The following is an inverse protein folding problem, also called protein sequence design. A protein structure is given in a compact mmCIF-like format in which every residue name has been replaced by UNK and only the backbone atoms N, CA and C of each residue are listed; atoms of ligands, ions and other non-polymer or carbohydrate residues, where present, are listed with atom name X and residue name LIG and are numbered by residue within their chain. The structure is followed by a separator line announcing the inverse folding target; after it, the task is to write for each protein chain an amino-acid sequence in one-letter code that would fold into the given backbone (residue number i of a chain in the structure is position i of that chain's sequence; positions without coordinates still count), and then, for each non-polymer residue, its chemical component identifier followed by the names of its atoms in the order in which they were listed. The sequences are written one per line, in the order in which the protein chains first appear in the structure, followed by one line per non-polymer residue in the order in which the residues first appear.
data_IF_493315149145
#
_entry.id   IF_493315149145
#
_cell.length_a   1.000
_cell.length_b   1.000
_cell.length_c   1.000
_cell.angle_alpha   90.00
_cell.angle_beta   90.00
_cell.angle_gamma   90.00
#
_symmetry.space_group_name_H-M   'P 1'
#
loop_
_entity.id
_entity.type
_entity.pdbx_description
1 polymer ?
#
# COMPACT_ATOMS: atom_id res chain seq x y z
N UNK A 1 -64.07 -23.12 -24.12
CA UNK A 1 -62.86 -23.04 -24.66
C UNK A 1 -62.21 -22.07 -24.01
N UNK A 2 -61.20 -22.77 -22.73
CA UNK A 2 -60.41 -22.36 -21.79
C UNK A 2 -58.88 -21.79 -22.02
N UNK A 3 -58.36 -20.73 -22.45
CA UNK A 3 -57.30 -20.78 -22.82
C UNK A 3 -56.05 -20.74 -21.36
N UNK A 4 -55.42 -21.58 -21.74
CA UNK A 4 -54.11 -21.46 -20.34
C UNK A 4 -52.62 -20.62 -21.05
N UNK A 5 -53.14 -19.52 -20.34
CA UNK A 5 -51.70 -18.35 -19.96
C UNK A 5 -50.21 -19.35 -19.06
N UNK A 6 -49.78 -19.38 -20.15
CA UNK A 6 -47.88 -20.01 -19.73
C UNK A 6 -47.56 -19.01 -18.75
N UNK A 7 -46.92 -18.60 -17.53
CA UNK A 7 -46.25 -18.15 -17.23
C UNK A 7 -44.89 -18.43 -17.09
N UNK A 8 -44.34 -17.97 -18.24
CA UNK A 8 -42.69 -18.17 -18.20
C UNK A 8 -42.11 -17.32 -17.01
N UNK A 9 -41.66 -17.92 -16.13
CA UNK A 9 -40.81 -18.28 -14.85
C UNK A 9 -39.11 -17.80 -15.64
N UNK A 10 -38.97 -16.54 -15.44
CA UNK A 10 -37.36 -16.21 -15.71
C UNK A 10 -36.73 -16.36 -14.72
N UNK A 11 -35.73 -17.34 -14.68
CA UNK A 11 -34.79 -17.23 -13.93
C UNK A 11 -33.92 -16.27 -13.77
N UNK A 12 -33.97 -15.34 -12.32
CA UNK A 12 -33.53 -14.75 -12.21
C UNK A 12 -31.64 -15.24 -11.94
N UNK A 13 -30.86 -14.68 -12.37
CA UNK A 13 -29.52 -15.02 -12.15
C UNK A 13 -29.15 -14.72 -11.14
N UNK A 14 -29.08 -15.12 -9.87
CA UNK A 14 -28.32 -14.65 -9.15
C UNK A 14 -26.73 -14.28 -8.88
N UNK A 15 -26.54 -13.65 -9.92
CA UNK A 15 -25.26 -12.85 -9.50
C UNK A 15 -24.67 -12.72 -8.13
N UNK A 16 -24.06 -13.64 -7.21
CA UNK A 16 -23.49 -13.80 -6.25
C UNK A 16 -22.93 -12.57 -6.00
N UNK A 17 -23.01 -10.61 -5.51
CA UNK A 17 -22.11 -10.18 -5.90
C UNK A 17 -21.58 -10.02 -4.45
N UNK A 18 -20.03 -10.11 -4.63
CA UNK A 18 -19.48 -11.01 -3.48
C UNK A 18 -19.49 -9.84 -2.38
N UNK A 19 -20.03 -10.31 -1.16
CA UNK A 19 -20.03 -9.87 0.07
C UNK A 19 -19.25 -8.97 0.26
N UNK A 20 -19.21 -7.64 0.33
CA UNK A 20 -17.85 -6.42 0.43
C UNK A 20 -17.84 -6.46 2.26
N UNK A 21 -18.31 -6.91 3.02
CA UNK A 21 -18.05 -7.59 4.59
C UNK A 21 -17.09 -8.75 4.61
N UNK A 22 -16.38 -9.15 3.59
CA UNK A 22 -16.19 -10.57 3.69
C UNK A 22 -14.87 -10.04 2.95
N UNK A 23 -14.79 -9.24 2.11
CA UNK A 23 -13.91 -8.87 0.98
C UNK A 23 -12.58 -8.49 2.02
N UNK A 24 -11.19 -9.15 1.26
CA UNK A 24 -10.12 -8.32 1.48
C UNK A 24 -9.71 -6.69 1.25
N UNK A 25 -9.33 -6.03 2.69
CA UNK A 25 -8.80 -4.58 1.94
C UNK A 25 -7.51 -4.78 2.06
N UNK A 26 -7.04 -3.87 0.73
CA UNK A 26 -5.41 -3.30 0.77
C UNK A 26 -5.35 -2.27 1.33
N UNK A 27 -4.73 -1.64 1.81
CA UNK A 27 -4.37 -0.08 2.25
C UNK A 27 -2.87 -0.18 2.04
N UNK A 28 -3.28 0.88 0.26
CA UNK A 28 -2.16 1.40 -0.12
C UNK A 28 -1.21 2.52 -0.27
N UNK A 29 -0.70 3.40 -1.16
CA UNK A 29 -0.28 4.44 -1.29
C UNK A 29 1.61 4.60 -1.57
N UNK A 30 1.73 5.95 -1.61
CA UNK A 30 3.37 6.05 -1.37
C UNK A 30 4.08 5.41 0.03
N UNK A 31 4.91 4.80 0.09
CA UNK A 31 5.50 4.79 1.56
C UNK A 31 5.36 6.45 1.80
N UNK A 32 5.33 6.09 3.46
CA UNK A 32 5.62 6.99 4.76
C UNK A 32 4.19 8.32 4.28
N UNK A 33 3.15 7.78 3.45
CA UNK A 33 1.71 8.57 3.24
C UNK A 33 0.88 8.12 4.48
N UNK A 34 0.91 7.68 5.46
CA UNK A 34 0.18 6.88 6.73
C UNK A 34 -0.78 6.08 6.85
N UNK A 35 0.04 5.09 5.82
CA UNK A 35 -0.65 3.46 5.50
C UNK A 35 -0.60 3.11 6.53
N UNK A 36 0.01 2.53 7.41
CA UNK A 36 -0.04 2.30 8.84
C UNK A 36 -1.04 2.77 9.69
N UNK A 37 -1.18 3.68 9.64
CA UNK A 37 -1.97 4.73 10.63
C UNK A 37 -3.43 3.99 10.46
N UNK A 38 -3.73 4.09 8.97
CA UNK A 38 -5.22 3.66 8.23
C UNK A 38 -5.28 2.18 8.55
N UNK A 39 -4.32 1.53 8.62
CA UNK A 39 -4.00 0.13 8.24
C UNK A 39 -4.57 -0.52 10.25
N UNK A 40 -3.80 0.27 10.53
CA UNK A 40 -3.83 0.12 12.90
C UNK A 40 -5.44 0.47 12.80
N UNK A 41 -6.14 1.71 12.64
CA UNK A 41 -7.27 2.42 12.39
C UNK A 41 -8.40 0.48 12.35
N UNK A 42 -7.72 0.17 10.67
CA UNK A 42 -8.94 -0.83 10.41
C UNK A 42 -8.99 -1.91 11.18
N UNK A 43 -7.51 -2.73 11.12
CA UNK A 43 -7.65 -3.57 12.93
C UNK A 43 -8.24 -3.50 13.96
N UNK A 44 -7.77 -2.02 14.86
CA UNK A 44 -8.81 -1.66 15.54
C UNK A 44 -10.15 -1.26 15.86
N UNK A 45 -11.05 -1.65 14.59
CA UNK A 45 -12.30 -1.94 14.38
C UNK A 45 -12.78 -2.72 14.66
N UNK A 46 -12.09 -4.35 14.31
CA UNK A 46 -12.51 -5.15 14.92
C UNK A 46 -12.53 -5.89 13.55
N UNK A 47 -13.17 -7.83 13.58
CA UNK A 47 -13.47 -8.18 12.53
C UNK A 47 -12.25 -8.50 11.19
N UNK A 48 -11.16 -7.91 11.68
CA UNK A 48 -9.53 -7.72 10.73
C UNK A 48 -8.49 -8.72 11.50
N UNK A 49 -8.06 -9.93 10.92
CA UNK A 49 -6.62 -10.37 11.38
C UNK A 49 -5.86 -9.25 11.82
N UNK A 50 -5.40 -9.36 12.66
CA UNK A 50 -4.05 -8.84 13.10
C UNK A 50 -2.95 -9.38 12.51
N UNK A 51 -1.98 -8.87 11.70
CA UNK A 51 -0.80 -9.01 10.62
C UNK A 51 0.10 -7.87 10.34
N UNK A 52 0.79 -7.07 12.02
CA UNK A 52 1.96 -6.19 11.34
C UNK A 52 3.01 -6.27 10.56
N UNK A 53 2.71 -6.83 9.40
CA UNK A 53 3.92 -6.83 8.59
C UNK A 53 3.44 -6.50 7.24
N UNK A 54 4.25 -5.75 6.53
CA UNK A 54 3.82 -5.51 5.09
C UNK A 54 4.12 -6.86 4.63
N UNK A 55 3.40 -7.70 3.75
CA UNK A 55 3.52 -8.96 3.48
C UNK A 55 4.29 -9.14 1.54
N UNK A 56 4.33 -7.51 1.18
CA UNK A 56 5.59 -7.67 0.15
C UNK A 56 5.31 -8.56 -0.93
N UNK A 57 4.00 -9.20 -1.12
CA UNK A 57 4.38 -10.25 -1.71
C UNK A 57 4.16 -9.93 -3.34
N UNK A 58 3.23 -8.84 -3.89
CA UNK A 58 3.33 -8.83 -5.50
C UNK A 58 4.39 -7.59 -5.47
N UNK A 59 5.04 -7.03 -4.83
CA UNK A 59 6.24 -6.35 -5.16
C UNK A 59 7.61 -6.90 -4.71
N UNK A 60 7.50 -7.89 -3.94
CA UNK A 60 8.84 -8.81 -3.86
C UNK A 60 9.01 -10.45 -4.39
N UNK A 61 8.03 -10.73 -3.17
CA UNK A 61 8.19 -12.18 -3.70
C UNK A 61 7.70 -12.58 -4.81
N UNK A 62 6.12 -12.17 -5.53
CA UNK A 62 6.28 -12.72 -6.62
C UNK A 62 7.21 -12.79 -7.87
N UNK A 63 7.41 -10.76 -7.95
CA UNK A 63 8.95 -11.08 -9.02
C UNK A 63 9.97 -12.23 -8.63
N UNK A 64 10.67 -12.17 -7.64
CA UNK A 64 11.75 -13.32 -7.10
C UNK A 64 11.41 -14.80 -7.17
N UNK A 65 9.84 -15.32 -6.93
CA UNK A 65 9.27 -16.39 -7.04
C UNK A 65 8.67 -16.52 -8.19
N UNK A 66 9.03 -16.02 -9.55
CA UNK A 66 7.87 -16.43 -10.68
C UNK A 66 7.58 -18.02 -11.00
N UNK A 67 6.16 -17.92 -11.45
CA UNK A 67 6.07 -19.09 -12.00
C UNK A 67 5.78 -20.26 -10.50
N UNK A 68 5.39 -19.56 -9.26
CA UNK A 68 4.81 -20.56 -7.87
C UNK A 68 3.37 -22.07 -8.55
N UNK A 69 3.45 -21.76 -9.95
CA UNK A 69 2.16 -23.57 -10.58
C UNK A 69 3.77 -24.41 -10.20
N UNK A 70 5.03 -23.93 -10.33
CA UNK A 70 6.16 -25.39 -10.66
C UNK A 70 6.10 -25.19 -8.92
N UNK A 71 6.32 -26.52 -8.69
CA UNK A 71 6.74 -26.89 -7.25
C UNK A 71 7.51 -26.78 -6.85
N UNK A 72 8.94 -26.79 -7.55
CA UNK A 72 10.01 -25.98 -7.30
C UNK A 72 10.21 -24.42 -6.97
N UNK A 73 9.67 -23.67 -7.36
CA UNK A 73 9.42 -22.51 -6.92
C UNK A 73 8.40 -22.03 -5.79
N UNK A 74 7.42 -22.67 -5.83
CA UNK A 74 6.82 -22.71 -4.23
C UNK A 74 7.80 -23.77 -3.29
N UNK A 75 8.73 -24.12 -3.50
CA UNK A 75 9.43 -24.67 -2.26
C UNK A 75 10.17 -23.71 -1.94
N UNK A 76 10.66 -23.02 -3.01
CA UNK A 76 12.14 -21.70 -2.62
C UNK A 76 11.50 -20.57 -1.98
N UNK A 77 10.28 -20.24 -2.66
CA UNK A 77 9.06 -19.17 -2.18
C UNK A 77 8.96 -19.69 -0.76
N UNK A 78 8.96 -21.07 0.01
CA UNK A 78 7.97 -21.26 1.28
C UNK A 78 9.18 -21.21 2.14
N UNK A 79 10.88 -22.17 1.91
CA UNK A 79 11.83 -22.12 2.74
C UNK A 79 12.20 -21.04 3.15
N UNK A 80 12.31 -19.63 2.12
CA UNK A 80 12.27 -18.28 2.15
C UNK A 80 11.70 -17.77 3.40
N UNK A 81 10.47 -17.95 3.02
CA UNK A 81 9.54 -17.18 3.95
C UNK A 81 8.99 -17.71 4.71
N UNK A 82 9.54 -18.82 5.30
CA UNK A 82 9.55 -19.18 7.32
C UNK A 82 10.95 -19.14 7.86
N UNK A 83 11.76 -18.73 7.48
CA UNK A 83 12.69 -18.17 7.73
C UNK A 83 12.88 -16.60 8.03
N UNK A 84 11.64 -15.74 7.40
CA UNK A 84 11.68 -14.51 7.21
C UNK A 84 11.09 -14.09 8.55
N UNK A 85 11.10 -12.68 9.12
CA UNK A 85 10.27 -12.33 9.82
C UNK A 85 8.68 -12.03 9.55
N UNK A 86 8.29 -12.32 8.36
CA UNK A 86 7.00 -12.71 8.16
C UNK A 86 6.12 -13.30 8.64
N UNK A 87 6.83 -14.49 8.19
CA UNK A 87 6.74 -15.96 8.98
C UNK A 87 6.29 -15.20 10.55
N UNK A 88 7.52 -15.67 11.16
CA UNK A 88 7.39 -14.85 12.56
C UNK A 88 5.96 -13.78 12.74
N UNK A 89 5.78 -12.94 12.29
CA UNK A 89 4.95 -11.97 12.82
C UNK A 89 3.24 -13.09 12.03
N UNK A 90 3.38 -13.62 11.21
CA UNK A 90 1.77 -14.26 11.21
C UNK A 90 1.83 -15.39 12.47
N UNK A 91 2.53 -15.77 13.44
CA UNK A 91 2.35 -16.60 14.39
C UNK A 91 2.04 -17.77 13.73
N UNK A 92 1.95 -18.48 12.53
CA UNK A 92 1.32 -19.46 12.00
C UNK A 92 1.71 -21.17 12.19
N UNK A 93 1.39 -21.85 12.45
CA UNK A 93 2.43 -23.44 12.30
C UNK A 93 2.98 -23.78 11.58
N UNK A 94 4.07 -23.92 11.24
CA UNK A 94 5.22 -24.22 9.89
C UNK A 94 4.57 -25.34 9.52
N UNK A 95 4.40 -26.34 9.91
CA UNK A 95 3.85 -27.73 9.37
C UNK A 95 2.24 -27.59 8.08
N UNK A 96 1.44 -27.32 8.90
CA UNK A 96 0.02 -26.64 8.49
C UNK A 96 0.18 -25.77 7.26
N UNK A 97 0.61 -25.01 7.40
CA UNK A 97 1.00 -23.85 6.18
C UNK A 97 1.47 -24.11 5.37
N UNK A 98 2.62 -25.04 5.54
CA UNK A 98 3.34 -25.54 3.84
C UNK A 98 2.95 -26.64 4.01
N UNK A 99 2.13 -27.35 4.41
CA UNK A 99 1.04 -28.13 3.51
C UNK A 99 -0.03 -27.33 2.99
N UNK A 100 -0.39 -26.66 2.75
CA UNK A 100 -1.74 -25.60 2.45
C UNK A 100 -0.90 -24.94 1.42
N UNK A 101 0.18 -24.41 1.19
CA UNK A 101 0.91 -23.91 0.43
C UNK A 101 1.52 -24.48 -0.70
N UNK A 102 2.12 -25.79 -0.30
CA UNK A 102 2.32 -27.02 -1.42
C UNK A 102 1.45 -27.48 -2.27
N UNK A 103 0.07 -27.36 -1.67
CA UNK A 103 -1.21 -27.91 -2.38
C UNK A 103 -1.81 -26.97 -3.20
N UNK A 104 -2.21 -25.71 -2.39
CA UNK A 104 -3.19 -25.13 -2.38
C UNK A 104 -2.40 -23.50 -4.06
N UNK A 105 -1.32 -23.49 -3.26
CA UNK A 105 -0.70 -21.92 -3.98
C UNK A 105 -0.42 -22.25 -5.78
N UNK A 106 -0.77 -21.43 -6.64
CA UNK A 106 -0.73 -21.19 -7.91
C UNK A 106 -0.35 -20.07 -8.31
N UNK A 107 -0.11 -19.07 -7.30
CA UNK A 107 0.10 -17.71 -7.62
C UNK A 107 0.68 -16.47 -6.61
N UNK A 108 0.44 -15.72 -6.40
CA UNK A 108 1.08 -14.47 -5.55
C UNK A 108 -0.53 -14.34 -4.58
N UNK A 109 -1.65 -14.37 -5.48
CA UNK A 109 -2.93 -13.83 -4.76
C UNK A 109 -3.13 -15.44 -3.75
N UNK A 110 -3.38 -16.55 -4.17
CA UNK A 110 -3.25 -17.81 -3.54
C UNK A 110 -2.52 -18.07 -2.38
N UNK A 111 -1.16 -17.50 -2.53
CA UNK A 111 -0.22 -17.60 -1.04
C UNK A 111 -0.18 -16.63 -0.04
N UNK A 112 -1.04 -14.86 -0.79
CA UNK A 112 -1.25 -14.06 0.19
C UNK A 112 -2.35 -14.70 1.10
N UNK A 113 -3.96 -14.98 0.03
CA UNK A 113 -5.17 -15.27 0.68
C UNK A 113 -4.89 -16.78 1.86
N UNK A 114 -3.84 -18.13 1.72
CA UNK A 114 -3.70 -18.49 1.80
C UNK A 114 -2.68 -18.26 3.39
N UNK A 115 -2.12 -17.59 3.69
CA UNK A 115 -1.56 -16.94 4.40
C UNK A 115 -2.25 -16.39 5.37
N UNK A 116 -2.96 -15.26 4.99
CA UNK A 116 -4.07 -14.62 5.96
C UNK A 116 -5.18 -14.49 6.13
N UNK A 117 -6.09 -15.98 5.28
CA UNK A 117 -6.86 -16.40 5.86
C UNK A 117 -6.39 -17.07 7.02
N UNK A 118 -5.28 -18.01 7.28
CA UNK A 118 -4.77 -18.85 8.21
C UNK A 118 -4.87 -18.09 9.52
N UNK A 119 -4.31 -16.79 9.44
CA UNK A 119 -4.07 -15.89 10.48
C UNK A 119 -5.17 -15.39 10.86
N UNK A 120 -6.61 -15.01 10.27
CA UNK A 120 -7.82 -14.94 10.49
C UNK A 120 -8.57 -16.01 11.36
N UNK A 121 -8.40 -17.51 10.36
CA UNK A 121 -8.53 -18.63 11.15
C UNK A 121 -8.42 -18.84 12.64
N UNK A 122 -7.02 -18.41 12.89
CA UNK A 122 -6.30 -18.62 14.47
C UNK A 122 -6.64 -18.04 15.35
N UNK A 123 -7.36 -16.35 14.79
CA UNK A 123 -7.47 -15.11 15.34
C UNK A 123 -9.32 -15.74 16.20
N UNK A 124 -9.86 -16.22 15.32
CA UNK A 124 -11.20 -16.71 15.61
C UNK A 124 -11.79 -15.30 14.84
N UNK A 125 -11.41 -14.67 13.80
CA UNK A 125 -12.05 -13.97 12.64
C UNK A 125 -12.31 -13.44 11.46
N UNK A 126 -13.27 -13.16 10.71
CA UNK A 126 -13.40 -13.47 9.26
C UNK A 126 -12.89 -12.71 8.31
N UNK A 127 -11.91 -11.49 8.65
CA UNK A 127 -11.61 -10.74 7.52
C UNK A 127 -10.09 -10.41 7.77
N UNK A 128 -9.87 -10.02 6.92
CA UNK A 128 -8.02 -9.79 6.38
C UNK A 128 -7.78 -8.08 5.69
N UNK A 129 -6.15 -7.64 6.24
CA UNK A 129 -6.16 -6.41 5.63
C UNK A 129 -4.97 -6.87 5.09
N UNK A 130 -4.31 -5.83 3.76
CA UNK A 130 -2.97 -5.76 3.74
C UNK A 130 -2.56 -4.23 3.45
N UNK A 131 -0.99 -4.06 4.53
CA UNK A 131 -0.52 -2.91 3.97
C UNK A 131 0.76 -2.87 3.83
N UNK A 132 0.85 -3.18 2.41
CA UNK A 132 1.86 -3.39 1.79
C UNK A 132 1.60 -1.86 0.66
N UNK A 133 2.39 -0.75 1.23
CA UNK A 133 2.15 0.71 0.55
C UNK A 133 2.49 0.64 -0.91
N UNK A 134 3.73 -0.06 -1.48
CA UNK A 134 3.75 -0.64 -2.65
C UNK A 134 2.78 -1.13 -3.45
N UNK A 135 2.31 -2.03 -3.17
CA UNK A 135 1.25 -2.79 -3.86
C UNK A 135 0.20 -1.61 -4.36
N UNK A 136 0.28 -0.76 -4.36
CA UNK A 136 -0.28 0.69 -5.19
C UNK A 136 -0.01 0.21 -6.60
N UNK A 137 1.26 -0.16 -6.58
CA UNK A 137 1.95 -0.78 -8.15
C UNK A 137 1.07 -1.67 -9.13
N UNK A 138 0.59 -2.79 -8.42
CA UNK A 138 -0.22 -3.93 -8.35
C UNK A 138 -1.55 -4.04 -8.38
N UNK A 139 -2.49 -3.20 -8.46
CA UNK A 139 -3.37 -3.27 -7.92
C UNK A 139 -4.34 -4.09 -8.64
N UNK A 140 -3.89 -3.88 -9.83
CA UNK A 140 -4.79 -4.80 -11.34
C UNK A 140 -4.15 -6.28 -11.71
N UNK A 141 -3.02 -6.39 -11.00
CA UNK A 141 -2.77 -7.80 -11.04
C UNK A 141 -3.35 -8.53 -9.72
N UNK A 142 -3.09 -7.59 -8.26
CA UNK A 142 -3.68 -7.77 -7.20
C UNK A 142 -5.44 -8.70 -7.33
N UNK A 143 -5.99 -7.28 -8.17
CA UNK A 143 -7.49 -7.82 -8.39
C UNK A 143 -7.72 -9.40 -9.20
N UNK A 144 -7.01 -9.06 -10.26
CA UNK A 144 -6.96 -10.13 -11.14
C UNK A 144 -6.83 -11.27 -10.85
N UNK A 145 -5.99 -11.60 -9.36
CA UNK A 145 -5.71 -12.73 -8.43
C UNK A 145 -6.64 -12.76 -7.30
N UNK A 146 -7.15 -12.13 -7.26
CA UNK A 146 -7.90 -11.78 -5.36
C UNK A 146 -8.90 -10.96 -6.44
N UNK A 147 -10.04 -11.68 -6.82
CA UNK A 147 -11.41 -10.54 -7.40
C UNK A 147 -12.05 -9.89 -6.42
N UNK A 148 -12.12 -10.22 -5.51
CA UNK A 148 -12.83 -9.68 -4.26
C UNK A 148 -12.14 -8.29 -3.72
N UNK A 149 -11.09 -7.80 -3.68
CA UNK A 149 -10.15 -6.94 -3.14
C UNK A 149 -10.51 -5.59 -3.14
N UNK A 150 -10.35 -4.77 -1.92
CA UNK A 150 -10.37 -3.70 -2.31
C UNK A 150 -9.71 -2.74 -1.97
N UNK A 151 -9.06 -1.93 -2.50
CA UNK A 151 -8.12 -0.58 -2.67
C UNK A 151 -8.36 0.68 -1.74
N UNK A 152 -8.10 0.69 -0.81
CA UNK A 152 -7.96 2.14 -0.19
C UNK A 152 -6.42 2.70 -0.13
N UNK A 153 -6.53 3.83 -1.44
CA UNK A 153 -5.43 4.68 -1.53
C UNK A 153 -5.23 5.93 -0.68
N UNK A 154 -4.44 5.89 0.40
CA UNK A 154 -4.18 6.83 1.03
C UNK A 154 -2.99 7.69 0.68
N UNK A 155 -3.59 9.63 0.35
CA UNK A 155 -2.76 10.20 -0.75
C UNK A 155 -2.34 11.25 0.52
N UNK A 156 -0.94 11.67 0.30
CA UNK A 156 -0.78 12.88 1.83
C UNK A 156 0.24 13.46 0.54
N UNK A 157 0.57 14.91 1.46
CA UNK A 157 1.29 16.43 0.20
C UNK A 157 2.59 15.95 0.24
N UNK A 158 3.17 15.56 -1.00
CA UNK A 158 4.54 15.26 -1.76
C UNK A 158 5.30 15.72 -0.49
N UNK A 159 5.52 17.01 0.21
CA UNK A 159 6.31 17.24 0.84
C UNK A 159 6.70 17.08 2.03
N UNK A 160 5.89 16.73 2.66
CA UNK A 160 5.72 15.83 3.68
C UNK A 160 6.14 14.65 3.98
N UNK A 161 5.84 13.63 2.37
CA UNK A 161 6.24 12.42 2.37
C UNK A 161 7.91 12.55 1.89
N UNK A 162 8.20 13.33 1.39
CA UNK A 162 9.79 13.47 0.76
C UNK A 162 10.48 13.87 1.90
N UNK A 163 10.04 14.83 2.78
CA UNK A 163 10.76 14.78 4.13
C UNK A 163 11.03 13.44 4.96
N UNK A 164 10.02 12.70 5.10
CA UNK A 164 10.23 11.55 5.62
C UNK A 164 10.46 10.30 4.92
N UNK A 165 10.88 10.62 3.06
CA UNK A 165 11.31 9.25 2.57
C UNK A 165 13.19 9.99 2.83
N UNK A 166 13.42 11.03 2.66
CA UNK A 166 14.24 11.56 2.83
C UNK A 166 15.07 10.58 3.93
N UNK A 167 14.44 11.26 5.19
CA UNK A 167 15.08 10.58 6.29
C UNK A 167 15.59 9.34 6.61
N UNK A 168 14.99 8.38 5.29
CA UNK A 168 15.34 6.75 5.51
C UNK A 168 16.13 6.57 4.67
N UNK A 169 16.70 7.71 3.81
CA UNK A 169 17.76 7.54 3.09
C UNK A 169 17.54 6.47 1.88
N UNK A 170 15.95 6.54 1.20
CA UNK A 170 15.75 5.96 0.01
C UNK A 170 15.91 6.31 -1.11
N UNK A 171 15.78 7.77 -0.87
CA UNK A 171 16.19 8.65 -2.27
C UNK A 171 17.69 8.25 -2.67
N UNK A 172 18.02 7.37 -4.01
CA UNK A 172 19.37 7.26 -4.38
C UNK A 172 19.17 8.29 -5.75
N UNK A 173 20.22 9.30 -5.82
CA UNK A 173 20.17 10.12 -7.15
C UNK A 173 21.08 9.63 -8.18
N UNK A 174 20.95 9.72 -9.22
CA UNK A 174 22.02 9.30 -10.68
C UNK A 174 23.29 10.28 -10.46
N UNK A 175 24.12 9.35 -10.57
CA UNK A 175 25.73 9.25 -10.77
C UNK A 175 26.13 10.30 -10.95
N UNK A 176 25.37 11.61 -12.00
CA UNK A 176 25.33 12.65 -12.34
C UNK A 176 24.67 13.90 -11.74
N UNK A 177 23.67 13.59 -11.16
CA UNK A 177 23.21 14.29 -10.24
C UNK A 177 23.68 14.40 -8.87
N UNK A 178 23.12 16.08 -9.28
CA UNK A 178 23.59 16.53 -7.62
C UNK A 178 22.36 17.21 -6.95
N UNK A 179 21.22 17.18 -7.19
CA UNK A 179 19.88 17.25 -6.90
C UNK A 179 19.34 17.09 -5.18
N UNK A 180 19.03 17.53 -4.87
CA UNK A 180 18.88 17.14 -3.28
C UNK A 180 17.67 15.78 -3.25
N UNK A 181 17.96 15.05 -2.65
CA UNK A 181 17.23 14.09 -1.80
C UNK A 181 15.77 14.31 -2.17
N UNK A 182 15.39 15.29 -1.73
CA UNK A 182 13.84 15.83 -1.42
C UNK A 182 13.26 16.04 -2.67
N UNK A 183 13.82 16.63 -3.71
CA UNK A 183 13.42 16.65 -5.07
C UNK A 183 13.39 15.22 -5.77
N UNK A 184 14.31 14.45 -5.34
CA UNK A 184 14.22 13.04 -6.21
C UNK A 184 13.05 12.22 -5.58
N UNK A 185 12.68 12.42 -3.99
CA UNK A 185 11.50 11.78 -3.03
C UNK A 185 10.60 12.06 -4.06
N UNK A 186 10.58 13.51 -4.10
CA UNK A 186 8.91 14.18 -4.97
C UNK A 186 8.71 13.62 -6.18
N UNK A 187 9.66 13.60 -6.87
CA UNK A 187 9.33 12.56 -8.08
C UNK A 187 8.88 11.25 -8.33
N UNK A 188 9.41 10.60 -6.90
CA UNK A 188 9.41 9.35 -6.72
C UNK A 188 7.40 9.32 -6.40
N UNK A 189 7.07 10.19 -5.65
CA UNK A 189 6.23 10.33 -4.57
C UNK A 189 5.35 10.70 -6.30
N UNK A 190 5.19 11.44 -6.97
CA UNK A 190 4.09 11.78 -8.17
C UNK A 190 3.87 10.94 -9.22
N UNK A 191 4.98 10.10 -9.23
CA UNK A 191 4.91 8.90 -10.15
C UNK A 191 4.50 7.95 -9.58
N UNK A 192 4.69 7.39 -7.87
CA UNK A 192 3.76 6.28 -7.60
C UNK A 192 2.29 6.62 -7.68
N UNK A 193 2.36 7.73 -6.97
CA UNK A 193 0.41 8.06 -6.90
C UNK A 193 -0.52 8.51 -8.23
N UNK A 194 0.69 8.68 -9.53
CA UNK A 194 -0.08 9.12 -10.91
C UNK A 194 -0.52 7.40 -11.01
N UNK A 195 0.68 6.58 -10.92
CA UNK A 195 0.04 5.42 -11.18
C UNK A 195 -0.66 4.58 -10.97
N UNK A 196 -1.13 4.89 -9.12
CA UNK A 196 -2.20 4.57 -8.29
C UNK A 196 -3.44 4.87 -8.78
N UNK A 197 -3.53 6.29 -8.93
CA UNK A 197 -4.71 6.64 -9.29
C UNK A 197 -5.52 5.98 -10.81
N UNK A 198 -4.09 6.19 -11.79
CA UNK A 198 -4.82 5.22 -13.34
C UNK A 198 -4.82 4.11 -13.04
N UNK A 199 -4.28 3.31 -12.17
CA UNK A 199 -4.85 2.08 -12.07
C UNK A 199 -6.34 1.63 -11.03
N UNK A 200 -6.53 2.74 -10.20
CA UNK A 200 -7.78 2.83 -9.33
C UNK A 200 -8.84 3.40 -10.27
N UNK A 201 -8.60 4.18 -11.06
CA UNK A 201 -10.08 4.47 -12.05
C UNK A 201 -10.66 3.28 -12.87
N UNK A 202 -9.74 2.50 -13.00
CA UNK A 202 -9.65 1.52 -13.65
C UNK A 202 -10.28 -0.04 -13.01
N UNK A 203 -10.40 0.19 -11.47
CA UNK A 203 -11.33 -0.94 -10.42
C UNK A 203 -12.32 0.05 -10.66
N UNK A 204 -12.68 1.14 -10.67
CA UNK A 204 -13.78 1.75 -10.33
C UNK A 204 -14.72 1.68 -9.13
N UNK A 205 -15.42 1.04 -8.82
CA UNK A 205 -16.53 0.95 -7.40
C UNK A 205 -15.46 0.12 -6.41
N UNK A 206 -14.43 -0.44 -6.34
CA UNK A 206 -13.37 -1.18 -5.76
C UNK A 206 -12.30 -0.65 -4.88
N UNK A 207 -12.68 1.16 -5.68
CA UNK A 207 -10.91 1.71 -5.00
C UNK A 207 -11.32 3.18 -4.80
N UNK A 208 -11.20 3.24 -3.36
CA UNK A 208 -11.14 4.97 -3.07
C UNK A 208 -9.94 5.46 -2.49
N UNK A 209 -10.52 6.37 -2.66
CA UNK A 209 -8.69 7.10 -2.31
C UNK A 209 -9.26 8.32 -0.72
N UNK A 210 -8.31 8.64 0.26
CA UNK A 210 -8.48 9.17 1.61
C UNK A 210 -7.25 10.35 1.26
N UNK A 211 -7.72 11.17 1.91
CA UNK A 211 -6.50 12.10 2.05
C UNK A 211 -5.74 11.89 3.25
N UNK A 212 -4.93 11.75 3.53
CA UNK A 212 -4.15 11.63 5.14
C UNK A 212 -4.19 12.88 6.05
N UNK A 213 -4.00 14.11 5.53
CA UNK A 213 -4.73 15.02 6.06
C UNK A 213 -5.60 15.11 6.32
N UNK A 214 -6.84 15.01 5.66
CA UNK A 214 -8.40 14.78 6.52
C UNK A 214 -8.39 13.62 7.66
N UNK A 215 -7.96 12.76 7.59
CA UNK A 215 -7.90 11.81 8.35
C UNK A 215 -7.24 11.94 9.73
N UNK A 216 -6.15 12.90 9.92
CA UNK A 216 -5.77 13.45 10.61
C UNK A 216 -6.59 14.43 11.71
N UNK A 217 -6.90 15.42 10.95
CA UNK A 217 -8.00 16.79 11.28
C UNK A 217 -9.31 16.18 11.62
N UNK A 218 -10.26 15.96 10.86
CA UNK A 218 -11.26 14.99 11.11
C UNK A 218 -11.38 13.16 10.82
N UNK A 219 -10.79 12.46 11.67
CA UNK A 219 -10.78 10.87 11.64
C UNK A 219 -12.21 10.43 11.84
N UNK A 220 -12.88 10.57 12.49
CA UNK A 220 -14.28 10.88 12.31
C UNK A 220 -14.98 10.80 11.56
N UNK A 221 -15.39 11.72 10.65
CA UNK A 221 -15.48 12.09 9.46
C UNK A 221 -15.04 10.82 8.18
N UNK A 222 -13.70 10.85 8.21
CA UNK A 222 -12.82 10.03 7.11
C UNK A 222 -13.55 8.63 7.20
N UNK A 223 -13.48 8.52 8.50
CA UNK A 223 -14.13 6.95 8.67
C UNK A 223 -15.06 6.49 8.46
N UNK A 224 -16.36 7.18 8.88
CA UNK A 224 -17.75 6.93 8.66
C UNK A 224 -18.06 6.98 6.91
N UNK A 225 -17.04 8.22 5.73
CA UNK A 225 -17.20 7.96 4.47
C UNK A 225 -16.72 6.45 3.92
N UNK A 226 -15.95 6.20 4.83
CA UNK A 226 -14.97 4.40 4.28
C UNK A 226 -15.54 3.70 5.06
N UNK A 227 -16.39 3.55 6.31
CA UNK A 227 -17.03 2.52 6.41
C UNK A 227 -17.93 1.80 5.51
N UNK A 228 -18.97 2.69 4.81
CA UNK A 228 -20.10 1.71 3.72
C UNK A 228 -19.07 1.46 2.71
N UNK A 229 -17.79 2.05 2.31
CA UNK A 229 -17.16 1.60 0.93
C UNK A 229 -16.75 -0.04 1.43
N UNK A 230 -16.20 -0.35 2.45
CA UNK A 230 -15.51 -1.38 2.80
C UNK A 230 -16.67 -2.36 3.50
N UNK A 231 -17.68 -1.86 3.86
CA UNK A 231 -19.34 -2.28 4.50
C UNK A 231 -18.48 -2.83 5.77
N UNK A 232 -17.95 -1.87 6.56
CA UNK A 232 -16.99 -2.32 7.77
C UNK A 232 -17.66 -1.04 8.56
N UNK A 233 -18.26 -1.23 9.98
CA UNK A 233 -18.83 -0.26 10.95
C UNK A 233 -17.30 0.21 11.64
N UNK A 234 -16.66 1.78 11.31
CA UNK A 234 -15.41 2.59 11.76
C UNK A 234 -15.74 3.22 12.86
N UNK A 235 -16.30 2.76 13.54
CA UNK A 235 -16.27 3.67 14.92
C UNK A 235 -15.20 3.76 15.59
N UNK A 236 -14.96 5.90 15.58
CA UNK A 236 -13.46 6.13 15.85
C UNK A 236 -13.28 5.91 17.42
N UNK A 237 -14.07 5.96 18.18
CA UNK A 237 -14.06 6.28 19.71
C UNK A 237 -13.57 4.63 19.93
N UNK A 238 -14.49 3.83 19.39
CA UNK A 238 -14.20 2.39 19.45
C UNK A 238 -12.61 1.96 18.98
N UNK A 239 -12.20 2.53 18.32
CA UNK A 239 -10.95 2.60 17.31
C UNK A 239 -9.68 3.22 18.72
N UNK A 240 -9.70 4.39 19.00
CA UNK A 240 -8.93 4.76 19.80
C UNK A 240 -9.20 4.28 21.38
N UNK A 241 -9.87 3.69 21.87
CA UNK A 241 -10.12 2.51 23.20
C UNK A 241 -9.16 1.13 22.70
N UNK A 242 -9.63 0.67 21.79
CA UNK A 242 -8.88 -0.63 21.46
C UNK A 242 -7.14 -0.46 21.26
N UNK A 243 -6.54 0.57 20.94
CA UNK A 243 -5.58 1.41 21.15
C UNK A 243 -4.32 0.83 20.04
N UNK A 244 -4.69 0.07 18.98
CA UNK A 244 -4.10 -0.80 18.08
C UNK A 244 -3.21 0.54 17.21
N UNK A 245 -4.40 1.48 17.00
CA UNK A 245 -4.25 2.63 15.76
C UNK A 245 -5.24 3.89 16.17
N UNK A 246 -4.40 4.96 17.47
CA UNK A 246 -5.33 6.03 17.04
C UNK A 246 -3.59 7.09 16.69
N UNK A 247 -4.72 8.37 16.19
CA UNK A 247 -3.93 9.67 15.88
C UNK A 247 -2.99 9.91 17.26
N UNK A 248 -3.16 9.81 18.27
CA UNK A 248 -2.65 10.10 19.77
C UNK A 248 -1.71 9.56 19.62
N UNK A 249 -1.19 7.85 18.76
CA UNK A 249 -0.20 7.14 19.16
C UNK A 249 0.60 7.36 17.85
N UNK A 250 1.05 8.19 17.33
CA UNK A 250 1.99 7.78 16.19
C UNK A 250 3.05 7.04 15.90
N UNK A 251 3.43 6.05 15.00
CA UNK A 251 4.02 5.10 14.75
C UNK A 251 5.66 5.94 15.24
N UNK A 252 6.31 4.86 16.21
CA UNK A 252 7.04 5.07 16.82
C UNK A 252 8.83 5.77 15.45
N UNK A 253 7.90 5.59 13.98
CA UNK A 253 9.41 6.34 13.45
C UNK A 253 9.09 7.81 13.66
N UNK A 254 8.21 8.41 14.18
CA UNK A 254 8.06 9.65 14.17
C UNK A 254 8.45 10.72 15.21
N UNK A 255 8.88 9.66 16.66
CA UNK A 255 9.38 9.86 17.57
C UNK A 255 10.70 10.43 18.15
N UNK A 256 10.46 11.95 17.60
CA UNK A 256 11.75 12.49 17.95
C UNK A 256 12.51 13.05 19.33
N UNK A 257 11.49 12.25 20.15
CA UNK A 257 12.21 12.34 21.86
C UNK A 257 11.16 13.68 22.17
N UNK A 258 10.57 14.16 21.53
CA UNK A 258 9.89 15.67 22.22
C UNK A 258 7.78 15.08 22.58
N UNK A 259 8.20 14.55 23.85
CA UNK A 259 6.96 14.77 24.60
C UNK A 259 5.73 15.66 24.46
N UNK A 260 4.76 15.77 23.68
CA UNK A 260 3.97 17.23 23.14
C UNK A 260 3.65 17.23 21.92
N UNK A 261 2.35 17.22 21.35
CA UNK A 261 1.69 17.60 20.31
C UNK A 261 2.72 17.43 18.77
N UNK A 262 2.95 15.88 18.30
CA UNK A 262 3.07 15.78 17.08
C UNK A 262 2.07 15.84 16.32
N UNK A 263 2.59 16.76 15.46
CA UNK A 263 1.23 17.18 14.54
C UNK A 263 2.08 16.84 13.50
N UNK A 264 1.32 15.31 12.62
CA UNK A 264 1.98 14.97 11.29
C UNK A 264 2.12 15.79 9.74
N UNK A 265 0.85 16.46 10.02
CA UNK A 265 0.60 17.36 8.82
C UNK A 265 1.10 18.75 8.68
N UNK A 266 1.90 19.11 7.39
CA UNK A 266 2.51 20.46 7.42
C UNK A 266 3.97 20.58 7.95
N UNK A 267 4.24 19.44 8.06
CA UNK A 267 5.57 19.81 8.82
C UNK A 267 6.61 20.68 7.82
N UNK A 268 6.85 19.88 6.88
CA UNK A 268 7.33 20.74 5.50
C UNK A 268 7.40 22.00 5.62
N UNK A 269 6.40 23.22 6.29
CA UNK A 269 6.84 24.04 6.64
C UNK A 269 7.62 25.09 7.42
N UNK A 270 8.00 23.99 8.08
CA UNK A 270 9.21 24.46 9.41
C UNK A 270 10.52 23.42 9.34
N UNK A 271 10.30 22.54 8.45
CA UNK A 271 11.65 21.96 8.02
C UNK A 271 12.01 21.99 7.02
N UNK A 272 11.49 22.24 5.75
CA UNK A 272 11.92 22.76 4.38
C UNK A 272 12.41 24.13 4.30
N UNK A 273 13.50 24.49 4.05
CA UNK A 273 13.69 25.86 3.76
C UNK A 273 12.80 26.39 2.64
N UNK A 274 13.26 27.68 2.47
CA UNK A 274 12.28 28.59 1.38
C UNK A 274 13.00 28.17 0.16
N UNK A 275 14.76 28.22 -0.05
CA UNK A 275 14.82 27.55 -1.57
C UNK A 275 14.31 26.01 -1.91
N UNK A 276 14.62 25.21 -0.41
CA UNK A 276 13.79 23.38 -1.29
C UNK A 276 12.75 23.59 -1.14
N UNK A 277 11.50 24.12 -0.57
CA UNK A 277 10.39 24.25 -1.04
C UNK A 277 9.96 24.62 -2.24
N UNK A 278 11.08 26.28 -2.71
CA UNK A 278 10.60 26.20 -4.63
C UNK A 278 11.92 25.15 -5.84
N UNK A 279 12.63 24.53 -4.76
CA UNK A 279 13.20 23.93 -5.93
C UNK A 279 12.23 22.43 -5.86
N UNK A 280 11.68 21.84 -4.55
CA UNK A 280 10.50 20.96 -4.78
C UNK A 280 9.63 21.09 -5.93
N UNK A 281 8.94 22.44 -5.37
CA UNK A 281 8.10 22.63 -6.47
C UNK A 281 7.72 23.05 -7.90
N UNK A 282 9.07 23.43 -7.94
CA UNK A 282 9.80 23.45 -9.51
C UNK A 282 10.09 22.12 -10.02
N UNK A 283 9.42 20.94 -9.63
CA UNK A 283 9.56 19.66 -10.12
C UNK A 283 8.51 19.11 -10.18
N UNK A 284 7.49 18.99 -8.86
CA UNK A 284 6.10 18.18 -8.90
C UNK A 284 5.14 19.64 -8.76
N UNK A 285 4.99 20.69 -8.61
CA UNK A 285 4.49 21.98 -8.27
C UNK A 285 2.57 22.00 -9.25
N UNK A 286 3.13 21.53 -10.39
CA UNK A 286 1.76 20.92 -11.07
C UNK A 286 0.83 19.86 -10.61
N UNK A 287 1.86 18.68 -10.24
CA UNK A 287 0.85 17.68 -9.16
C UNK A 287 0.39 18.40 -7.83
N UNK A 288 1.17 18.89 -7.27
CA UNK A 288 0.57 19.22 -5.74
C UNK A 288 -0.97 20.08 -6.59
N UNK A 289 -0.62 21.02 -7.38
CA UNK A 289 -2.06 21.67 -7.53
C UNK A 289 -3.38 20.83 -8.56
N UNK A 290 -2.97 19.52 -8.72
CA UNK A 290 -3.41 18.44 -9.43
C UNK A 290 -4.47 18.05 -8.15
N UNK A 291 -3.43 17.49 -6.80
CA UNK A 291 -4.12 16.85 -5.93
C UNK A 291 -4.75 17.98 -4.94
N UNK A 292 -4.71 19.41 -5.08
CA UNK A 292 -5.31 20.60 -4.11
C UNK A 292 -4.52 20.78 -3.03
N UNK A 293 -3.22 20.67 -3.16
CA UNK A 293 -2.20 21.21 -2.21
C UNK A 293 -1.40 22.38 -3.21
N UNK A 294 -1.67 23.65 -2.20
CA UNK A 294 -1.52 24.78 -2.55
C UNK A 294 0.59 24.98 -2.52
N UNK A 295 0.93 25.18 -3.69
CA UNK A 295 2.17 25.68 -3.71
C UNK A 295 2.19 26.94 -3.01
N UNK A 296 3.59 27.53 -2.52
CA UNK A 296 3.85 28.63 -1.58
C UNK A 296 4.60 29.43 -3.07
N UNK A 297 5.37 29.29 -4.03
CA UNK A 297 6.53 29.44 -4.37
C UNK A 297 5.26 30.06 -5.43
N UNK A 298 5.85 31.69 -5.63
CA UNK A 298 4.70 32.21 -6.83
C UNK A 298 4.40 31.25 -8.11
N UNK A 299 3.10 31.32 -8.46
CA UNK A 299 2.81 31.12 -9.78
C UNK A 299 3.49 31.55 -10.90
N UNK A 300 3.98 31.29 -11.61
CA UNK A 300 4.88 31.54 -12.89
C UNK A 300 6.70 31.25 -12.71
N UNK A 301 6.98 31.00 -12.01
CA UNK A 301 8.72 30.27 -12.33
C UNK A 301 8.28 29.30 -13.57
N UNK A 302 8.81 29.68 -14.62
CA UNK A 302 8.86 28.52 -16.21
C UNK A 302 10.15 27.79 -15.39
N UNK A 303 9.32 26.53 -15.52
CA UNK A 303 10.07 25.38 -15.10
C UNK A 303 11.71 25.46 -16.26
N UNK A 304 12.99 25.42 -15.40
CA UNK A 304 13.92 25.13 -16.63
C UNK A 304 14.28 24.08 -17.11
N UNK A 305 14.88 24.47 -18.43
CA UNK A 305 14.66 22.86 -19.45
C UNK A 305 15.53 21.69 -18.63
N UNK A 306 16.51 22.29 -17.74
CA UNK A 306 17.37 21.22 -16.95
C UNK A 306 16.12 20.62 -15.64
N UNK A 307 15.90 21.23 -14.96
CA UNK A 307 14.66 21.08 -14.20
C UNK A 307 13.51 19.52 -15.02
N UNK A 308 13.16 20.36 -16.39
CA UNK A 308 12.05 18.84 -17.21
C UNK A 308 13.14 17.63 -17.27
N UNK A 309 14.22 17.88 -17.83
CA UNK A 309 15.36 16.75 -18.44
C UNK A 309 15.67 15.67 -17.13
N UNK A 310 15.78 16.43 -15.88
CA UNK A 310 15.81 15.83 -14.65
C UNK A 310 14.68 15.09 -14.31
N UNK A 311 13.39 15.75 -14.45
CA UNK A 311 11.96 15.11 -14.46
C UNK A 311 12.08 13.87 -15.20
N UNK A 312 12.00 14.21 -16.70
CA UNK A 312 11.90 13.27 -17.40
C UNK A 312 12.98 12.05 -17.09
N UNK A 313 13.94 12.37 -16.64
CA UNK A 313 14.99 10.79 -16.52
C UNK A 313 14.92 10.23 -15.36
N UNK A 314 14.13 11.07 -14.24
CA UNK A 314 13.99 10.01 -13.47
C UNK A 314 12.38 9.17 -12.90
N UNK A 315 11.57 9.70 -14.13
CA UNK A 315 10.53 9.10 -13.99
C UNK A 315 10.49 7.92 -15.32
N UNK A 316 11.77 7.80 -16.40
CA UNK A 316 11.75 6.86 -17.29
C UNK A 316 12.58 5.85 -16.47
N UNK A 317 13.46 6.56 -15.38
CA UNK A 317 13.95 4.91 -14.70
C UNK A 317 13.10 4.53 -13.64
N UNK A 318 12.57 5.32 -12.99
CA UNK A 318 11.16 4.63 -12.22
C UNK A 318 10.37 3.30 -13.11
N UNK A 319 9.99 3.88 -14.28
CA UNK A 319 8.98 3.32 -15.09
C UNK A 319 10.04 2.00 -15.34
N UNK A 320 11.29 2.63 -15.80
CA UNK A 320 11.96 1.25 -16.43
C UNK A 320 12.39 0.07 -15.53
N UNK A 321 12.91 0.51 -14.01
CA UNK A 321 12.92 -0.16 -12.66
C UNK A 321 11.77 -1.23 -12.36
N UNK A 322 10.45 -0.09 -12.59
CA UNK A 322 9.12 -1.06 -12.57
C UNK A 322 8.52 -2.39 -13.18
N UNK A 323 9.17 -1.86 -14.74
CA UNK A 323 9.01 -2.69 -15.36
C UNK A 323 9.91 -3.87 -15.67
N UNK A 324 11.35 -3.56 -15.18
CA UNK A 324 12.15 -5.14 -15.32
C UNK A 324 11.87 -5.54 -14.33
N UNK A 325 11.01 -5.20 -13.09
CA UNK A 325 10.84 -5.99 -11.75
C UNK A 325 10.05 -6.44 -11.58
N UNK A 326 8.62 -5.94 -12.59
CA UNK A 326 7.47 -6.72 -12.74
C UNK A 326 7.28 -7.26 -13.50
N UNK A 327 7.40 -7.24 -15.06
CA UNK A 327 7.32 -7.73 -16.43
C UNK A 327 8.92 -8.76 -16.90
N UNK A 328 9.48 -8.81 -16.44
CA UNK A 328 11.10 -9.23 -17.11
C UNK A 328 11.72 -10.65 -16.27
N UNK A 329 12.16 -11.55 -16.87
CA UNK A 329 12.55 -12.21 -15.52
C UNK A 329 14.15 -12.00 -14.51
N UNK A 330 14.43 -10.60 -15.05
CA UNK A 330 15.29 -10.54 -14.33
C UNK A 330 15.00 -9.58 -12.56
N UNK A 331 13.24 -9.74 -12.77
CA UNK A 331 12.82 -9.96 -11.49
C UNK A 331 13.16 -10.74 -10.41
N UNK A 332 13.96 -11.91 -10.95
CA UNK A 332 14.20 -13.31 -9.77
C UNK A 332 15.48 -12.46 -8.86
N UNK A 333 16.28 -11.51 -9.52
CA UNK A 333 17.30 -10.71 -8.87
C UNK A 333 16.89 -9.65 -7.68
N UNK A 334 15.64 -8.91 -7.64
CA UNK A 334 15.08 -8.35 -6.40
C UNK A 334 15.92 -8.83 -5.21
N UNK A 335 16.82 -7.73 -4.66
CA UNK A 335 16.94 -7.40 -3.13
C UNK A 335 16.07 -7.96 -2.45
N UNK A 336 16.04 -8.70 -1.64
CA UNK A 336 14.76 -8.89 -0.17
C UNK A 336 15.07 -8.22 0.63
N UNK A 337 15.16 -7.05 0.67
CA UNK A 337 15.72 -5.90 1.79
C UNK A 337 14.79 -5.68 2.54
N UNK A 338 14.44 -6.01 3.29
CA UNK A 338 13.17 -5.67 4.39
C UNK A 338 12.36 -6.93 4.78
N UNK A 339 12.65 -8.00 4.07
CA UNK A 339 12.56 -9.24 4.57
C UNK A 339 13.41 -9.73 5.41
N UNK A 340 14.08 -9.54 6.38
CA UNK A 340 15.21 -10.10 7.12
C UNK A 340 15.08 -11.41 7.07
N UNK A 341 15.77 -12.01 6.49
CA UNK A 341 16.54 -13.50 6.92
C UNK A 341 17.69 -13.69 8.65
N UNK A 342 16.74 -14.24 9.53
CA UNK A 342 17.56 -14.77 10.88
C UNK A 342 18.97 -15.16 10.01
N UNK A 343 19.79 -14.49 10.51
CA UNK A 343 20.87 -15.05 10.74
C UNK A 343 21.00 -16.45 11.13
N UNK A 344 21.59 -17.41 10.08
CA UNK A 344 22.00 -18.91 10.58
C UNK A 344 22.34 -19.22 11.82
N UNK A 345 21.79 -19.24 12.74
CA UNK A 345 22.44 -19.30 14.65
C UNK A 345 23.54 -20.55 14.21
N UNK A 346 24.70 -20.32 14.59
CA UNK A 346 26.20 -21.36 14.38
C UNK A 346 25.31 -22.03 15.53
N UNK A 347 25.14 -23.42 14.59
CA UNK A 347 25.16 -24.60 15.81
C UNK A 347 26.54 -25.23 16.46
#
# INVERSE_FOLDING_TARGET
MKTLAGTVDRGGSDSVEPKRNKAPVFVVGCPRSGTTVLYHMLLSAGDFAVYRAESNVFNLLVPRFRGMRAISNRRDLLEMWLRSKLFRASGLDSTEISARIMTECGGGGDFLRIVMQEVARKQGVGRWADCTPEHLLYMEEIKRQIPDALFIHIIRDGRDVALSYAKQGWSHPLPWDRTEQLGIAGLYWEWIVRKGREQGRRLGADYQEVRFEALIANPQETLSRLGPFIAQDLDYERIQRAGIGSVSQPNSSFTDGSEGNFNPVARWKTKMSTQQIASFEALVGDFLQELGYAPISASGRRVSPRSMRLRSSYLTMFEAKHWIRAKTPLGRFVRLKGIEMEPKTPV
#
